data_IF_765631003790
#
_entry.id   IF_765631003790
#
_cell.length_a   1.000
_cell.length_b   1.000
_cell.length_c   1.000
_cell.angle_alpha   90.00
_cell.angle_beta   90.00
_cell.angle_gamma   90.00
#
_symmetry.space_group_name_H-M   'P 1'
#
loop_
_entity.id
_entity.type
_entity.pdbx_description
1 polymer ?
#
# COMPACT_ATOMS: atom_id res chain seq x y z
N UNK A 1 -2.13 11.89 -13.80
CA UNK A 1 -1.59 12.29 -12.10
C UNK A 1 -1.61 13.60 -12.18
N UNK A 2 -1.92 14.51 -11.16
CA UNK A 2 -2.23 15.97 -10.32
C UNK A 2 -0.74 16.69 -10.70
N UNK A 3 -0.10 15.96 -9.33
CA UNK A 3 1.38 16.44 -8.71
C UNK A 3 1.80 15.13 -8.32
N UNK A 4 3.00 15.34 -7.76
CA UNK A 4 4.05 14.59 -7.15
C UNK A 4 4.18 14.58 -5.34
N UNK A 5 4.06 13.86 -4.87
CA UNK A 5 4.35 14.14 -3.36
C UNK A 5 6.03 13.38 -2.88
N UNK A 6 6.68 14.01 -2.37
CA UNK A 6 8.09 13.16 -1.78
C UNK A 6 7.39 12.45 -0.64
N UNK A 7 7.95 11.81 -0.04
CA UNK A 7 7.87 10.80 1.04
C UNK A 7 9.60 10.98 1.88
N UNK A 8 9.58 10.61 3.07
CA UNK A 8 10.59 10.24 4.03
C UNK A 8 11.74 9.32 3.17
N UNK A 9 11.10 8.88 2.46
CA UNK A 9 11.73 7.15 2.30
C UNK A 9 12.20 7.82 0.09
N UNK A 10 13.32 7.90 0.23
CA UNK A 10 14.06 8.97 -1.01
C UNK A 10 13.89 7.94 -2.52
N UNK A 11 13.77 6.26 -1.66
CA UNK A 11 12.96 5.50 -3.25
C UNK A 11 11.78 5.04 -3.28
N UNK A 12 10.56 5.93 -2.66
CA UNK A 12 9.51 5.83 -2.92
C UNK A 12 8.86 7.77 -2.86
N UNK A 13 8.03 7.51 -4.00
CA UNK A 13 7.34 8.69 -4.88
C UNK A 13 5.72 8.67 -4.70
N UNK A 14 5.24 9.33 -4.00
CA UNK A 14 3.60 9.80 -4.48
C UNK A 14 3.40 10.35 -5.38
N UNK A 15 2.36 9.57 -6.44
CA UNK A 15 1.50 10.37 -7.07
C UNK A 15 0.20 10.44 -7.00
N UNK A 16 -0.32 11.99 -7.18
CA UNK A 16 -1.52 12.26 -6.52
C UNK A 16 -2.76 12.00 -7.73
N UNK A 17 -3.84 11.60 -7.47
CA UNK A 17 -4.55 11.58 -8.96
C UNK A 17 -5.82 12.68 -8.65
N UNK A 18 -6.39 13.29 -9.47
CA UNK A 18 -7.74 14.28 -9.18
C UNK A 18 -9.10 12.64 -9.09
N UNK A 19 -8.99 12.15 -8.08
CA UNK A 19 -10.28 11.01 -8.21
C UNK A 19 -9.68 10.10 -7.03
N UNK A 20 -10.68 9.69 -6.20
CA UNK A 20 -10.47 8.59 -4.81
C UNK A 20 -10.59 7.58 -6.12
N UNK A 21 -9.67 6.69 -5.60
CA UNK A 21 -9.26 5.54 -6.91
C UNK A 21 -9.24 4.23 -5.94
N UNK A 22 -9.82 4.67 -4.44
CA UNK A 22 -10.16 3.46 -3.41
C UNK A 22 -10.92 4.23 -2.23
N UNK A 23 -12.07 3.78 -1.95
CA UNK A 23 -12.86 4.18 -0.73
C UNK A 23 -12.31 3.89 0.17
N UNK A 24 -11.98 3.05 0.85
CA UNK A 24 -11.41 1.91 1.91
C UNK A 24 -10.14 1.74 1.74
N UNK A 25 -9.33 1.12 2.86
CA UNK A 25 -8.86 0.12 2.39
C UNK A 25 -7.17 0.68 1.90
N UNK A 26 -6.43 -0.49 1.36
CA UNK A 26 -4.93 -0.35 0.43
C UNK A 26 -4.71 -1.47 -1.02
N UNK A 27 -4.42 -1.24 -1.94
CA UNK A 27 -4.21 -2.14 -2.45
C UNK A 27 -2.58 -2.13 -2.16
N UNK A 28 -1.89 -3.27 -2.89
CA UNK A 28 -0.32 -3.09 -3.07
C UNK A 28 0.15 -4.70 -3.60
N UNK A 29 1.12 -4.49 -4.40
CA UNK A 29 2.04 -5.65 -4.94
C UNK A 29 3.32 -5.33 -4.90
N UNK A 30 3.69 -6.04 -4.25
CA UNK A 30 5.23 -6.24 -3.90
C UNK A 30 6.32 -7.06 -5.36
N UNK A 31 5.59 -7.07 -6.04
CA UNK A 31 6.47 -7.76 -7.51
C UNK A 31 5.71 -8.02 -8.64
N UNK A 32 5.92 -8.33 -9.90
CA UNK A 32 5.40 -8.34 -11.42
C UNK A 32 4.33 -9.59 -11.13
N UNK A 33 4.54 -10.62 -10.27
CA UNK A 33 3.61 -11.91 -9.82
C UNK A 33 2.07 -11.30 -9.65
N UNK A 34 2.04 -10.73 -8.55
CA UNK A 34 0.95 -10.44 -7.48
C UNK A 34 0.49 -9.37 -8.84
N UNK A 35 1.19 -8.53 -9.42
CA UNK A 35 0.25 -7.31 -9.96
C UNK A 35 -0.35 -7.88 -11.00
N UNK A 36 -0.42 -9.60 -11.74
CA UNK A 36 -0.96 -9.63 -13.21
C UNK A 36 -1.77 -9.58 -13.35
N UNK A 37 -2.73 -9.16 -12.30
CA UNK A 37 -4.40 -9.41 -12.60
C UNK A 37 -4.65 -7.55 -12.78
N UNK A 38 -3.72 -6.62 -12.25
CA UNK A 38 -3.54 -5.37 -12.18
C UNK A 38 -2.84 -4.71 -13.45
N UNK A 39 -3.89 -4.28 -14.78
CA UNK A 39 -2.98 -3.46 -16.01
C UNK A 39 -2.58 -2.26 -15.27
N UNK A 40 -2.59 -0.89 -14.11
CA UNK A 40 -1.95 -0.52 -14.23
C UNK A 40 -0.44 -0.76 -13.24
N UNK A 41 -0.59 -1.53 -12.29
CA UNK A 41 0.61 -2.20 -11.64
C UNK A 41 1.42 -2.95 -12.90
N UNK A 42 0.31 -3.90 -13.78
CA UNK A 42 1.32 -5.03 -14.52
C UNK A 42 2.16 -3.88 -15.22
N UNK A 43 1.96 -2.30 -15.89
CA UNK A 43 2.47 -1.31 -16.74
C UNK A 43 3.10 -0.70 -15.95
N UNK A 44 3.41 -0.60 -14.49
CA UNK A 44 4.10 0.18 -13.88
C UNK A 44 5.28 -0.99 -13.55
N UNK A 45 5.51 -1.90 -12.95
CA UNK A 45 6.46 -2.90 -13.17
C UNK A 45 6.83 -3.39 -14.54
N UNK A 46 6.83 -2.79 -15.33
CA UNK A 46 7.06 -3.33 -16.45
C UNK A 46 8.50 -2.04 -16.79
N UNK A 47 8.11 -1.12 -16.19
CA UNK A 47 9.67 -0.03 -16.19
C UNK A 47 10.68 -0.46 -14.86
N UNK A 48 11.98 -0.77 -15.49
CA UNK A 48 12.86 -0.93 -15.05
C UNK A 48 13.31 -0.21 -13.53
N UNK A 49 13.61 -0.81 -12.76
CA UNK A 49 13.86 -0.43 -11.16
C UNK A 49 12.79 -0.19 -10.13
N UNK A 50 11.50 -0.41 -10.93
CA UNK A 50 9.92 -0.18 -10.01
C UNK A 50 10.16 -1.45 -9.23
N UNK A 51 9.90 -2.02 -8.38
CA UNK A 51 10.01 -2.84 -7.05
C UNK A 51 8.86 -3.17 -6.19
N UNK A 52 7.80 -1.59 -6.42
CA UNK A 52 6.74 -2.19 -5.14
C UNK A 52 5.51 -0.63 -5.74
N UNK A 53 4.56 -1.30 -5.49
CA UNK A 53 3.40 -0.20 -6.20
C UNK A 53 2.23 -0.49 -4.83
N UNK A 54 2.20 0.53 -4.18
CA UNK A 54 1.04 0.91 -3.21
C UNK A 54 -0.30 2.07 -3.84
N UNK A 55 -0.99 1.33 -3.45
CA UNK A 55 -2.09 2.46 -3.61
C UNK A 55 -3.53 2.75 -2.19
N UNK A 56 -3.83 3.89 -2.31
CA UNK A 56 -4.55 4.25 -0.97
C UNK A 56 -5.07 5.69 -1.43
N UNK A 57 -6.67 5.62 -1.34
CA UNK A 57 -7.21 6.73 -1.50
C UNK A 57 -7.19 7.44 -2.98
N UNK A 58 -6.51 8.38 -2.76
CA UNK A 58 -6.38 8.98 -4.33
C UNK A 58 -5.36 9.10 -4.65
N UNK A 59 -3.67 8.17 -4.27
CA UNK A 59 -2.36 8.33 -4.42
C UNK A 59 -2.10 6.88 -4.76
N UNK A 60 -1.35 6.73 -5.44
CA UNK A 60 -0.01 5.49 -5.95
C UNK A 60 1.09 6.10 -5.61
N UNK A 61 1.67 5.06 -4.62
CA UNK A 61 3.18 5.26 -4.17
C UNK A 61 4.00 4.07 -5.20
N UNK A 62 5.56 4.73 -5.75
CA UNK A 62 5.66 3.67 -6.85
C UNK A 62 7.33 3.85 -5.89
N UNK A 63 7.53 2.59 -5.29
CA UNK A 63 8.96 2.42 -4.89
C UNK A 63 9.82 1.94 -5.84
N UNK A 64 11.43 2.46 -6.10
CA UNK A 64 12.09 2.09 -7.08
C UNK A 64 13.00 1.66 -6.37
N UNK A 65 14.19 0.83 -6.64
CA UNK A 65 15.46 0.09 -6.26
C UNK A 65 16.29 0.99 -6.46
N UNK A 66 17.10 0.87 -5.45
CA UNK A 66 18.33 1.77 -4.84
C UNK A 66 19.20 2.50 -6.02
N UNK A 67 19.53 1.53 -7.30
CA UNK A 67 20.34 1.89 -8.42
C UNK A 67 19.55 2.82 -9.63
N UNK A 68 18.54 2.91 -9.76
CA UNK A 68 17.12 3.54 -10.31
C UNK A 68 17.46 4.63 -9.65
N UNK A 69 17.51 5.62 -10.68
CA UNK A 69 17.18 7.09 -10.42
C UNK A 69 16.12 7.87 -10.99
N UNK A 70 15.05 8.38 -9.98
CA UNK A 70 14.12 9.36 -10.22
C UNK A 70 14.03 9.76 -11.45
N UNK A 71 15.04 10.62 -12.12
CA UNK A 71 15.09 10.93 -12.93
C UNK A 71 15.75 9.64 -14.35
N UNK A 72 15.07 9.70 -15.26
CA UNK A 72 13.89 9.92 -16.37
C UNK A 72 12.49 8.84 -15.55
N UNK A 73 12.59 8.07 -14.13
CA UNK A 73 11.16 6.91 -14.40
C UNK A 73 9.87 7.98 -14.14
N UNK A 74 10.39 9.21 -13.32
CA UNK A 74 9.40 9.48 -12.73
C UNK A 74 8.82 10.33 -13.89
N UNK A 75 8.51 10.43 -15.11
CA UNK A 75 8.03 10.74 -15.79
C UNK A 75 7.24 9.54 -17.35
N UNK A 76 7.98 8.44 -17.04
CA UNK A 76 7.40 7.71 -17.11
C UNK A 76 6.30 6.85 -16.40
N UNK A 77 6.52 7.31 -15.18
CA UNK A 77 5.45 6.26 -14.34
C UNK A 77 4.59 7.41 -13.98
N UNK A 78 4.78 8.60 -14.12
CA UNK A 78 3.25 9.75 -14.36
C UNK A 78 2.54 9.37 -15.59
N UNK A 79 3.59 9.04 -17.23
CA UNK A 79 2.23 8.56 -17.72
C UNK A 79 1.79 7.64 -17.93
N UNK A 80 2.32 6.45 -17.45
CA UNK A 80 1.80 5.39 -17.21
C UNK A 80 0.27 5.16 -16.45
N UNK A 81 0.48 5.76 -15.52
CA UNK A 81 -0.36 6.05 -14.26
C UNK A 81 -1.93 6.87 -14.75
N UNK A 82 -1.18 8.26 -15.71
CA UNK A 82 -2.41 8.87 -16.76
C UNK A 82 -2.98 7.37 -17.27
N UNK A 83 -2.56 7.20 -18.21
CA UNK A 83 -2.68 5.94 -19.45
C UNK A 83 -3.54 4.64 -18.75
N UNK A 84 -3.17 4.48 -17.63
CA UNK A 84 -4.19 3.29 -17.09
C UNK A 84 -4.65 2.88 -15.23
N UNK A 85 -5.04 4.47 -14.93
CA UNK A 85 -5.19 4.31 -14.00
C UNK A 85 -6.73 3.50 -13.79
N UNK A 86 -6.57 2.96 -12.30
CA UNK A 86 -7.42 1.84 -11.93
C UNK A 86 -8.04 2.71 -10.74
N UNK A 87 -9.72 2.14 -11.03
CA UNK A 87 -10.40 2.55 -9.91
C UNK A 87 -10.70 1.35 -9.41
N UNK A 88 -10.44 1.12 -7.74
CA UNK A 88 -10.35 -0.27 -7.17
C UNK A 88 -11.61 -0.33 -6.36
N UNK A 89 -12.16 -1.28 -6.40
CA UNK A 89 -13.20 -1.87 -5.42
C UNK A 89 -12.89 -1.80 -3.91
N UNK A 90 -13.81 -0.83 -2.70
CA UNK A 90 -12.83 -1.58 -1.81
C UNK A 90 -13.29 -2.93 -1.14
N UNK A 91 -12.43 -3.66 -0.23
CA UNK A 91 -13.18 -4.53 0.26
C UNK A 91 -14.65 -4.01 1.40
N UNK A 92 -15.53 -4.56 1.67
CA UNK A 92 -16.35 -4.16 2.73
C UNK A 92 -15.84 -3.81 3.94
N UNK A 93 -16.33 -2.52 3.95
CA UNK A 93 -16.03 -1.87 5.52
C UNK A 93 -16.30 -2.73 6.47
N UNK A 94 -15.30 -3.15 7.26
CA UNK A 94 -15.39 -4.21 8.33
C UNK A 94 -16.07 -3.16 9.67
N UNK A 95 -17.37 -3.67 10.24
CA UNK A 95 -18.10 -2.77 11.18
C UNK A 95 -16.86 -2.89 12.40
N UNK A 96 -16.56 -1.58 12.70
CA UNK A 96 -15.47 -1.32 13.99
C UNK A 96 -16.19 -1.92 15.12
N UNK A 97 -17.51 -1.62 15.35
CA UNK A 97 -17.99 -1.88 16.52
C UNK A 97 -18.66 -3.13 17.23
N UNK A 98 -18.24 -4.47 16.26
CA UNK A 98 -18.13 -5.58 16.95
C UNK A 98 -17.15 -6.42 17.61
N UNK A 99 -15.99 -5.64 17.30
CA UNK A 99 -15.10 -6.64 17.68
C UNK A 99 -14.29 -6.35 19.25
N UNK A 100 -14.67 -7.47 20.54
CA UNK A 100 -14.15 -7.35 21.47
C UNK A 100 -12.71 -7.39 21.68
N UNK A 101 -12.28 -6.07 21.45
CA UNK A 101 -10.89 -6.24 21.70
C UNK A 101 -10.18 -6.56 23.46
N UNK A 102 -11.03 -6.52 24.55
CA UNK A 102 -10.50 -6.42 25.34
C UNK A 102 -10.40 -8.42 25.63
N UNK A 103 -11.40 -8.79 24.85
CA UNK A 103 -11.36 -10.82 25.33
C UNK A 103 -10.29 -11.21 23.85
N UNK A 104 -9.83 -10.25 22.99
CA UNK A 104 -9.03 -10.49 21.83
C UNK A 104 -8.62 -11.93 21.76
N UNK A 105 -7.74 -12.27 23.00
CA UNK A 105 -6.69 -13.78 23.24
C UNK A 105 -7.77 -14.73 23.02
N UNK A 106 -9.72 -14.85 23.69
CA UNK A 106 -10.32 -16.06 23.13
C UNK A 106 -11.45 -15.85 22.07
N UNK A 107 -11.37 -14.84 21.20
CA UNK A 107 -12.00 -14.77 19.81
C UNK A 107 -11.52 -15.96 18.83
N UNK A 108 -12.22 -16.57 17.71
CA UNK A 108 -11.84 -17.23 17.29
C UNK A 108 -10.79 -16.61 16.00
N UNK A 109 -10.09 -17.14 15.03
CA UNK A 109 -9.26 -16.84 14.33
C UNK A 109 -9.99 -15.82 13.43
N UNK A 110 -11.11 -15.79 12.73
CA UNK A 110 -11.84 -14.89 11.75
C UNK A 110 -12.06 -13.37 12.88
N UNK A 111 -12.36 -13.40 13.70
CA UNK A 111 -12.70 -12.08 14.49
C UNK A 111 -11.73 -11.92 14.52
N UNK A 112 -10.49 -12.49 15.24
CA UNK A 112 -9.06 -11.68 15.41
C UNK A 112 -8.30 -10.97 14.17
N UNK A 113 -8.70 -11.32 12.87
CA UNK A 113 -8.01 -11.28 11.94
C UNK A 113 -8.97 -9.72 11.75
N UNK A 114 -10.32 -9.46 11.66
CA UNK A 114 -10.73 -8.70 11.62
C UNK A 114 -10.46 -7.63 12.66
N UNK A 115 -10.35 -7.49 14.11
CA UNK A 115 -9.67 -6.72 15.09
C UNK A 115 -8.35 -6.68 14.66
N UNK A 116 -7.28 -7.25 13.90
CA UNK A 116 -6.10 -6.72 13.32
C UNK A 116 -5.94 -5.66 12.54
N UNK A 117 -7.03 -6.12 11.44
CA UNK A 117 -7.27 -5.66 10.50
C UNK A 117 -7.84 -4.08 10.40
N UNK A 118 -8.38 -3.90 11.36
CA UNK A 118 -9.09 -2.83 12.16
C UNK A 118 -8.24 -2.05 12.86
N UNK A 119 -7.46 -2.81 13.13
CA UNK A 119 -6.23 -1.55 14.08
C UNK A 119 -5.25 -1.20 12.76
N UNK A 120 -4.76 -2.14 12.04
CA UNK A 120 -3.53 -1.66 11.39
C UNK A 120 -4.58 -0.37 10.49
N UNK A 121 -5.88 -0.30 9.69
CA UNK A 121 -6.25 0.57 8.94
C UNK A 121 -6.53 2.00 10.19
N UNK A 122 -6.94 1.74 10.77
CA UNK A 122 -7.09 3.11 11.80
C UNK A 122 -5.91 3.85 12.60
N UNK A 123 -5.27 2.99 12.75
CA UNK A 123 -3.87 3.70 13.48
C UNK A 123 -2.38 3.44 12.85
N UNK A 124 -2.50 2.23 11.91
CA UNK A 124 -0.81 1.96 11.25
C UNK A 124 -0.76 2.55 9.75
N UNK A 125 -1.72 1.43 9.15
CA UNK A 125 -1.23 1.98 7.63
C UNK A 125 -1.34 3.54 7.66
N UNK A 126 -2.42 4.54 7.77
CA UNK A 126 -2.51 5.89 7.74
C UNK A 126 -0.83 6.74 7.62
N UNK A 127 0.06 6.04 8.83
CA UNK A 127 1.56 6.93 9.12
C UNK A 127 2.18 6.03 8.08
N UNK A 128 2.23 4.92 7.81
CA UNK A 128 3.13 4.47 6.73
C UNK A 128 2.74 4.68 5.47
N UNK A 129 1.72 5.45 5.16
CA UNK A 129 1.26 5.83 3.76
C UNK A 129 2.05 7.36 3.69
N UNK A 130 2.40 7.94 4.47
CA UNK A 130 3.12 9.17 4.79
C UNK A 130 4.67 9.12 4.89
N UNK A 131 5.35 7.73 4.94
CA UNK A 131 6.65 7.37 4.37
C UNK A 131 6.42 6.31 2.93
N UNK A 132 5.63 6.53 2.08
CA UNK A 132 5.03 6.28 1.24
C UNK A 132 5.12 4.22 1.14
N UNK A 133 4.50 4.12 2.38
CA UNK A 133 4.25 2.39 2.53
C UNK A 133 3.34 1.98 3.31
N UNK A 134 3.08 0.97 3.10
CA UNK A 134 2.01 0.22 3.92
C UNK A 134 1.81 -1.30 4.74
N UNK A 135 1.12 -1.84 5.06
CA UNK A 135 1.51 -3.14 5.66
C UNK A 135 -0.11 -4.01 5.55
N UNK A 136 0.49 -5.12 4.68
CA UNK A 136 -0.36 -6.01 4.82
C UNK A 136 -0.42 -7.28 6.05
N UNK A 137 -1.54 -7.50 6.16
CA UNK A 137 -1.61 -9.22 6.82
C UNK A 137 -1.65 -10.22 6.44
N UNK A 138 -0.51 -11.14 6.73
CA UNK A 138 -0.30 -12.42 5.98
C UNK A 138 -0.92 -13.57 6.73
N UNK A 139 -1.03 -13.66 8.13
CA UNK A 139 -1.95 -14.45 9.14
C UNK A 139 -1.61 -14.36 10.65
N UNK A 140 -2.20 -15.15 11.14
CA UNK A 140 -2.21 -15.30 12.78
C UNK A 140 -1.87 -16.49 12.92
N UNK A 141 -0.83 -16.93 13.84
CA UNK A 141 -0.30 -18.21 14.76
C UNK A 141 -0.60 -17.97 16.32
N UNK A 142 -1.46 -18.17 16.97
CA UNK A 142 -2.07 -18.66 17.87
C UNK A 142 -2.04 -16.71 18.78
N UNK A 143 -1.05 -16.27 19.21
CA UNK A 143 -0.68 -14.83 19.47
C UNK A 143 0.05 -14.15 18.63
N UNK A 144 0.72 -14.82 17.74
CA UNK A 144 1.55 -14.02 16.99
C UNK A 144 0.85 -13.36 15.15
N UNK A 145 1.19 -12.67 15.08
CA UNK A 145 0.84 -12.00 13.80
C UNK A 145 1.74 -11.83 12.64
N UNK A 146 1.44 -12.18 11.48
CA UNK A 146 2.19 -12.07 10.67
C UNK A 146 1.98 -11.34 9.40
N UNK A 147 3.36 -10.05 9.49
CA UNK A 147 2.49 -8.97 8.89
C UNK A 147 3.85 -8.90 7.35
N UNK A 148 3.37 -7.76 6.48
CA UNK A 148 3.87 -7.90 5.26
C UNK A 148 4.23 -6.24 5.32
N UNK A 149 5.64 -5.54 5.49
CA UNK A 149 5.63 -4.31 5.59
C UNK A 149 6.55 -3.76 4.07
N UNK A 150 5.34 -2.05 3.82
CA UNK A 150 6.06 -2.24 2.32
C UNK A 150 6.15 -0.85 2.22
N UNK A 151 7.69 -0.54 1.36
CA UNK A 151 7.50 1.07 1.05
C UNK A 151 7.29 1.64 2.71
N UNK A 152 7.43 1.43 3.35
CA UNK A 152 7.95 2.46 5.00
C UNK A 152 9.46 1.55 5.08
N UNK A 153 10.33 2.96 5.26
CA UNK A 153 11.46 3.21 5.59
C UNK A 153 12.16 2.61 6.83
N UNK A 154 12.92 1.04 6.21
CA UNK A 154 13.60 0.21 6.23
C UNK A 154 15.09 0.69 6.83
N UNK A 155 15.58 2.11 6.43
CA UNK A 155 16.87 2.61 5.85
C UNK A 155 16.79 3.77 6.42
N UNK A 156 15.57 4.95 6.92
CA UNK A 156 15.83 6.16 6.94
C UNK A 156 16.70 7.16 7.36
N UNK A 157 17.42 7.54 7.54
CA UNK A 157 18.42 8.67 8.49
C UNK A 157 17.77 8.63 9.74
N UNK A 158 17.56 8.57 10.38
CA UNK A 158 17.11 9.60 11.62
C UNK A 158 17.60 10.95 12.09
#
# INVERSE_FOLDING_TARGET
VVRTRETPNPNALQFVVNAVILDHGNVSFANKQEAKDDKMATALFEKPGVINVYAMENFITVTKDDKTSWVPLKDRVWKTIDDTVTVYQSEEKIQLSEVDVVNFAKLDNDKKLQGIEMVLNRSIRTNLAKDGGGVELKGIEGNEVSIHYQGACGSCPT
#
